data_IF_304157193680
#
_entry.id   IF_304157193680
#
_cell.length_a   1.000
_cell.length_b   1.000
_cell.length_c   1.000
_cell.angle_alpha   90.00
_cell.angle_beta   90.00
_cell.angle_gamma   90.00
#
_symmetry.space_group_name_H-M   'P 1'
#
loop_
_entity.id
_entity.type
_entity.pdbx_description
1 polymer ?
#
# COMPACT_ATOMS: atom_id res chain seq x y z
N UNK A 1 9.66 2.60 32.77
CA UNK A 1 8.32 3.62 31.86
C UNK A 1 8.94 2.21 30.38
N UNK A 2 7.84 1.93 30.29
CA UNK A 2 7.46 1.58 29.40
C UNK A 2 7.26 1.82 27.55
N UNK A 3 8.25 2.16 27.18
CA UNK A 3 8.32 3.17 25.85
C UNK A 3 7.80 2.16 24.68
N UNK A 4 6.92 1.88 24.82
CA UNK A 4 6.46 1.06 23.48
C UNK A 4 6.39 1.44 22.30
N UNK A 5 7.35 1.04 21.37
CA UNK A 5 6.79 1.54 20.04
C UNK A 5 5.87 1.37 19.50
N UNK A 6 4.84 0.48 19.67
CA UNK A 6 3.16 0.43 19.83
C UNK A 6 2.66 1.71 19.96
N UNK A 7 2.80 2.12 20.88
CA UNK A 7 2.15 4.10 20.87
C UNK A 7 2.01 4.84 19.60
N UNK A 8 3.18 4.91 18.92
CA UNK A 8 3.17 5.28 17.34
C UNK A 8 2.35 4.57 16.57
N UNK A 9 2.13 3.41 16.52
CA UNK A 9 1.34 2.62 15.37
C UNK A 9 -0.20 2.78 15.95
N UNK A 10 -0.62 2.98 17.09
CA UNK A 10 -2.01 3.01 17.55
C UNK A 10 -2.36 4.57 17.39
N UNK A 11 -1.31 5.71 17.72
CA UNK A 11 -2.01 7.17 17.03
C UNK A 11 -2.38 7.02 15.69
N UNK A 12 -1.94 6.13 14.53
CA UNK A 12 -1.99 5.74 13.38
C UNK A 12 -4.02 5.41 13.04
N UNK A 13 -3.96 4.38 13.91
CA UNK A 13 -5.17 3.34 14.03
C UNK A 13 -6.14 3.99 14.27
N UNK A 14 -6.37 5.07 15.47
CA UNK A 14 -7.48 5.64 15.89
C UNK A 14 -7.41 7.44 15.47
N UNK A 15 -6.82 7.85 14.40
CA UNK A 15 -7.25 9.21 13.82
C UNK A 15 -8.78 8.96 12.52
N UNK A 16 -9.70 9.16 13.11
CA UNK A 16 -10.80 9.77 12.55
C UNK A 16 -11.53 8.98 11.88
N UNK A 17 -12.94 9.43 11.10
CA UNK A 17 -13.74 8.76 10.73
C UNK A 17 -13.19 8.62 9.14
N UNK A 18 -13.14 7.84 8.20
CA UNK A 18 -13.13 7.86 6.47
C UNK A 18 -13.72 8.47 6.10
N UNK A 19 -12.78 9.28 5.15
CA UNK A 19 -13.83 10.16 4.26
C UNK A 19 -15.24 9.43 3.74
N UNK A 20 -16.24 10.08 4.03
CA UNK A 20 -17.94 9.62 3.36
C UNK A 20 -17.70 9.08 2.00
N UNK A 21 -17.40 9.69 1.15
CA UNK A 21 -17.55 9.87 -0.16
C UNK A 21 -16.54 8.81 -1.40
N UNK A 22 -15.42 8.32 -0.14
CA UNK A 22 -14.70 7.15 -0.65
C UNK A 22 -14.75 5.70 -0.08
N UNK A 23 -15.88 5.77 0.69
CA UNK A 23 -16.34 4.21 1.40
C UNK A 23 -17.49 3.95 0.75
N UNK A 24 -17.61 2.15 1.02
CA UNK A 24 -18.68 1.67 0.19
C UNK A 24 -18.45 0.66 1.44
N UNK A 25 -20.02 -0.48 1.18
CA UNK A 25 -20.62 -0.91 2.14
C UNK A 25 -19.98 -2.24 1.36
N UNK A 26 -19.52 -3.00 2.51
CA UNK A 26 -19.02 -4.28 2.62
C UNK A 26 -19.76 -5.39 3.03
N UNK A 27 -20.42 -5.92 2.27
CA UNK A 27 -21.49 -6.97 2.68
C UNK A 27 -21.11 -8.20 2.45
N UNK A 28 -21.07 -9.15 4.04
CA UNK A 28 -20.69 -10.52 4.31
C UNK A 28 -22.17 -11.48 4.10
N UNK A 29 -21.23 -12.12 3.17
CA UNK A 29 -22.02 -13.63 3.36
C UNK A 29 -22.30 -14.76 3.82
N UNK A 30 -20.94 -14.63 4.78
CA UNK A 30 -20.76 -15.68 5.99
C UNK A 30 -20.84 -17.67 5.23
N UNK A 31 -20.01 -17.39 4.28
CA UNK A 31 -19.77 -18.73 3.32
C UNK A 31 -21.27 -18.93 2.66
N UNK A 32 -21.94 -18.39 2.85
CA UNK A 32 -23.83 -19.27 2.29
C UNK A 32 -23.53 -18.69 0.65
N UNK A 33 -24.67 -19.39 -0.40
CA UNK A 33 -24.80 -19.14 -1.84
C UNK A 33 -25.62 -18.57 -2.00
N UNK A 34 -26.37 -18.40 -3.07
CA UNK A 34 -27.79 -17.59 -3.30
C UNK A 34 -29.42 -18.48 -2.61
N UNK A 35 -29.14 -19.61 -2.37
CA UNK A 35 -29.78 -20.25 -1.82
C UNK A 35 -29.98 -20.55 -0.18
N UNK A 36 -29.15 -19.27 0.06
CA UNK A 36 -28.75 -19.71 1.90
C UNK A 36 -28.13 -20.40 2.49
N UNK A 37 -27.49 -21.12 2.03
CA UNK A 37 -26.88 -22.68 2.13
C UNK A 37 -25.39 -22.34 2.37
N UNK A 38 -24.46 -23.03 3.61
CA UNK A 38 -23.13 -22.80 3.82
C UNK A 38 -22.64 -23.50 2.56
N UNK A 39 -21.78 -23.09 1.65
CA UNK A 39 -20.83 -23.64 0.86
C UNK A 39 -19.79 -23.64 0.91
N UNK A 40 -19.28 -22.33 1.54
CA UNK A 40 -17.85 -21.91 1.86
C UNK A 40 -17.84 -22.50 3.91
N UNK A 41 -16.99 -23.31 4.49
CA UNK A 41 -16.66 -23.49 5.26
C UNK A 41 -16.11 -22.17 6.03
N UNK A 42 -16.10 -21.60 7.50
CA UNK A 42 -15.06 -20.86 8.32
C UNK A 42 -14.82 -19.42 7.66
N UNK A 43 -15.85 -19.15 7.39
CA UNK A 43 -16.26 -17.72 6.48
C UNK A 43 -17.64 -16.84 7.54
N UNK A 44 -17.26 -15.66 7.70
CA UNK A 44 -18.17 -15.50 8.76
C UNK A 44 -17.81 -14.69 9.78
N UNK A 45 -18.52 -14.06 10.92
CA UNK A 45 -18.20 -13.18 11.59
C UNK A 45 -17.13 -12.11 12.00
N UNK A 46 -16.51 -11.33 13.35
CA UNK A 46 -15.63 -10.48 13.02
C UNK A 46 -16.50 -9.35 12.63
N UNK A 47 -16.03 -8.09 13.19
CA UNK A 47 -16.78 -6.52 13.08
C UNK A 47 -17.21 -6.16 11.69
N UNK A 48 -17.97 -5.23 11.65
CA UNK A 48 -18.29 -4.82 10.35
C UNK A 48 -17.83 -3.75 9.76
N UNK A 49 -17.03 -4.16 8.50
CA UNK A 49 -15.95 -2.93 7.89
C UNK A 49 -17.09 -2.23 6.58
N UNK A 50 -16.02 -1.28 6.37
CA UNK A 50 -16.44 -0.80 5.10
C UNK A 50 -15.60 -0.74 4.11
N UNK A 51 -15.40 -0.72 2.69
CA UNK A 51 -14.22 -0.86 1.86
C UNK A 51 -14.16 0.55 1.08
N UNK A 52 -12.63 0.57 1.44
CA UNK A 52 -12.25 2.02 1.19
C UNK A 52 -11.45 2.03 -0.48
N UNK A 53 -12.27 3.13 -1.18
CA UNK A 53 -11.71 3.15 -2.73
C UNK A 53 -10.63 3.71 -2.55
N UNK A 54 -9.60 2.72 -3.26
CA UNK A 54 -8.38 3.07 -3.59
C UNK A 54 -8.06 3.15 -4.94
N UNK A 55 -7.39 4.03 -5.41
CA UNK A 55 -6.54 4.56 -6.50
C UNK A 55 -5.47 3.44 -7.08
N UNK A 56 -5.44 3.07 -7.32
CA UNK A 56 -4.75 1.74 -8.23
C UNK A 56 -4.24 2.25 -9.47
N UNK A 57 -4.93 3.10 -9.99
CA UNK A 57 -4.72 3.54 -11.16
C UNK A 57 -3.55 4.48 -11.68
N UNK A 58 -3.87 5.75 -10.52
CA UNK A 58 -3.47 6.86 -10.65
C UNK A 58 -3.32 7.62 -11.69
N UNK A 59 -4.50 7.85 -12.11
CA UNK A 59 -4.63 8.21 -13.65
C UNK A 59 -4.70 10.04 -13.59
N UNK A 60 -4.65 10.68 -12.45
CA UNK A 60 -4.59 11.81 -12.94
C UNK A 60 -3.45 12.28 -12.65
N UNK A 61 -2.47 12.27 -13.90
CA UNK A 61 -1.09 12.76 -14.50
C UNK A 61 -1.30 14.30 -13.71
N UNK A 62 0.19 14.40 -14.00
CA UNK A 62 0.78 16.02 -13.82
C UNK A 62 -0.09 16.63 -13.03
N UNK A 63 -0.85 16.38 -11.61
CA UNK A 63 -1.30 17.34 -10.79
C UNK A 63 -1.01 16.97 -9.61
N UNK A 64 0.13 17.69 -8.75
CA UNK A 64 0.30 17.47 -7.70
C UNK A 64 -0.87 17.24 -6.50
N UNK A 65 -0.42 16.61 -5.85
CA UNK A 65 -1.56 16.06 -4.19
C UNK A 65 -0.49 16.33 -3.37
N UNK A 66 -1.32 16.31 -1.76
CA UNK A 66 -0.92 16.89 -0.86
C UNK A 66 -0.97 15.84 0.31
N UNK A 67 -0.35 15.00 0.87
CA UNK A 67 -0.55 14.07 1.74
C UNK A 67 -1.97 14.13 2.89
N UNK A 68 -2.84 14.63 3.17
CA UNK A 68 -3.98 15.37 4.62
C UNK A 68 -3.92 14.38 5.69
N UNK A 69 -3.67 13.00 5.18
CA UNK A 69 -3.38 12.14 6.46
C UNK A 69 -3.29 10.64 6.10
N UNK A 70 -2.34 10.08 7.15
CA UNK A 70 -2.65 8.36 6.91
C UNK A 70 -3.30 8.22 7.66
N UNK A 71 -4.02 6.90 7.38
CA UNK A 71 -5.46 6.06 8.10
C UNK A 71 -5.10 4.56 8.20
N UNK A 72 -5.70 3.86 8.85
CA UNK A 72 -5.92 2.61 9.18
C UNK A 72 -6.87 1.60 8.11
N UNK A 73 -6.80 0.87 7.40
CA UNK A 73 -7.85 0.13 6.87
C UNK A 73 -7.79 -0.96 7.20
N UNK A 74 -9.01 -1.72 7.92
CA UNK A 74 -9.58 -2.76 8.22
C UNK A 74 -9.28 -3.91 7.50
N UNK A 75 -9.32 -3.49 5.72
CA UNK A 75 -9.52 -4.42 4.87
C UNK A 75 -8.39 -4.56 4.22
N UNK A 76 -7.13 -4.16 4.77
CA UNK A 76 -5.70 -4.43 4.20
C UNK A 76 -4.69 -4.58 5.07
N UNK A 77 -3.60 -5.20 5.06
CA UNK A 77 -2.28 -4.71 6.15
C UNK A 77 -1.86 -3.45 6.29
N UNK A 78 -1.48 -2.85 5.04
CA UNK A 78 -0.81 -1.74 5.00
C UNK A 78 -1.60 -0.45 5.34
N UNK A 79 -1.06 0.23 5.73
CA UNK A 79 -1.66 2.18 5.93
C UNK A 79 -2.37 2.49 4.57
N UNK A 80 -2.86 3.59 4.81
CA UNK A 80 -3.39 4.27 3.45
C UNK A 80 -3.64 5.66 3.33
N UNK A 81 -3.21 6.30 2.63
CA UNK A 81 -2.62 7.69 2.72
C UNK A 81 -4.23 8.28 1.57
N UNK A 82 -4.80 9.34 2.45
CA UNK A 82 -5.81 10.51 2.23
C UNK A 82 -5.36 11.32 1.26
N UNK A 83 -4.78 11.66 0.09
CA UNK A 83 -4.38 12.86 -0.74
C UNK A 83 -5.82 13.52 -1.50
N UNK A 84 -5.50 14.46 -1.29
CA UNK A 84 -6.29 16.25 -1.80
C UNK A 84 -5.09 16.56 -2.86
N UNK A 85 -5.97 16.78 -4.10
CA UNK A 85 -5.11 17.24 -5.42
C UNK A 85 -5.62 18.76 -5.20
N UNK A 86 -4.94 19.24 -5.98
CA UNK A 86 -5.14 20.80 -6.12
C UNK A 86 -6.37 21.36 -6.41
N UNK A 87 -7.04 20.63 -7.58
CA UNK A 87 -8.45 20.93 -7.75
C UNK A 87 -9.03 20.24 -6.75
N UNK A 88 -9.32 20.34 -5.70
CA UNK A 88 -9.82 20.24 -4.47
C UNK A 88 -10.39 18.55 -4.54
N UNK A 89 -9.96 17.59 -5.37
CA UNK A 89 -10.64 15.93 -5.44
C UNK A 89 -9.23 15.36 -4.07
N UNK A 90 -10.17 14.50 -4.26
CA UNK A 90 -9.76 13.81 -2.80
C UNK A 90 -9.41 12.28 -3.08
N UNK A 91 -8.40 11.72 -2.93
CA UNK A 91 -8.66 9.94 -3.29
C UNK A 91 -7.44 9.26 -2.23
N UNK A 92 -7.89 8.07 -2.13
CA UNK A 92 -6.84 7.05 -1.06
C UNK A 92 -5.97 6.10 -2.02
N UNK A 93 -4.50 6.58 -1.26
CA UNK A 93 -3.48 5.40 -1.83
C UNK A 93 -2.98 4.49 -0.65
N UNK A 94 -2.45 3.47 -1.41
CA UNK A 94 -1.50 2.62 -0.24
C UNK A 94 -0.30 3.48 -0.06
N UNK A 95 -0.61 3.68 1.12
CA UNK A 95 0.32 4.36 2.02
C UNK A 95 2.09 4.08 1.88
N UNK A 96 3.32 4.23 1.11
CA UNK A 96 4.79 4.04 1.47
C UNK A 96 5.04 4.16 2.85
N UNK A 97 6.23 3.23 2.88
CA UNK A 97 6.77 3.51 4.25
C UNK A 97 7.63 5.26 3.71
N UNK A 98 7.88 5.68 5.20
CA UNK A 98 8.37 6.60 5.28
C UNK A 98 7.74 8.35 4.76
N UNK A 99 6.32 8.13 4.22
CA UNK A 99 5.55 9.08 3.73
C UNK A 99 5.15 9.83 5.07
N UNK A 100 4.98 11.33 5.12
CA UNK A 100 4.67 12.12 5.84
C UNK A 100 3.10 12.73 5.60
N UNK A 101 2.91 13.16 6.62
CA UNK A 101 1.61 13.86 6.53
C UNK A 101 2.31 15.80 6.31
N UNK A 102 1.37 16.39 5.19
CA UNK A 102 1.82 17.51 3.91
C UNK A 102 3.18 16.80 3.06
N UNK A 103 3.63 15.59 2.70
CA UNK A 103 4.22 15.24 2.09
C UNK A 103 3.77 15.61 0.67
N UNK A 104 4.29 16.16 -0.45
CA UNK A 104 3.66 16.11 -2.06
C UNK A 104 4.01 15.01 -2.73
N UNK A 105 3.20 14.42 -3.18
CA UNK A 105 3.18 13.47 -4.19
C UNK A 105 2.39 13.78 -5.57
N UNK A 106 3.12 13.40 -6.67
CA UNK A 106 2.61 13.55 -8.17
C UNK A 106 2.41 12.34 -9.07
N UNK A 107 1.95 11.91 -9.95
CA UNK A 107 1.49 10.73 -10.48
C UNK A 107 2.34 11.56 -12.41
N UNK A 108 3.33 10.99 -12.98
CA UNK A 108 3.52 12.00 -14.22
C UNK A 108 4.64 10.69 -14.61
N UNK A 109 4.39 10.73 -16.02
CA UNK A 109 6.04 10.07 -16.98
C UNK A 109 7.38 10.50 -16.46
N UNK A 110 7.59 11.76 -16.21
CA UNK A 110 8.92 12.21 -15.78
C UNK A 110 8.70 13.12 -14.16
N UNK A 111 8.77 12.83 -13.22
CA UNK A 111 8.97 12.97 -11.46
C UNK A 111 9.97 12.75 -11.10
N UNK A 112 10.47 13.73 -9.68
CA UNK A 112 11.19 13.51 -9.08
C UNK A 112 11.36 12.11 -8.35
N UNK A 113 12.34 11.50 -8.24
CA UNK A 113 12.65 10.27 -7.71
C UNK A 113 11.80 10.25 -5.98
N UNK A 114 11.02 10.72 -5.47
CA UNK A 114 10.77 10.59 -4.54
C UNK A 114 9.95 9.45 -3.97
N UNK A 115 9.31 9.13 -2.49
CA UNK A 115 8.52 8.00 -1.84
C UNK A 115 7.19 8.48 -2.60
N UNK A 116 6.43 7.29 -2.77
CA UNK A 116 4.74 8.16 -2.98
C UNK A 116 4.89 8.78 -4.54
N UNK A 117 5.95 9.18 -5.43
CA UNK A 117 5.37 9.58 -6.20
C UNK A 117 5.28 8.05 -7.31
N UNK A 118 4.46 8.00 -8.26
CA UNK A 118 3.95 7.37 -9.38
C UNK A 118 4.93 7.63 -10.93
N UNK A 119 5.31 6.12 -11.62
CA UNK A 119 6.10 6.89 -12.58
C UNK A 119 6.08 5.55 -13.55
N UNK A 120 6.50 5.67 -14.81
CA UNK A 120 6.22 4.21 -15.66
C UNK A 120 7.37 3.53 -15.12
N UNK A 121 7.82 2.40 -15.22
CA UNK A 121 8.87 1.77 -15.00
C UNK A 121 10.29 2.01 -15.74
N UNK A 122 9.88 2.41 -17.23
CA UNK A 122 10.87 2.75 -18.08
C UNK A 122 11.69 3.90 -17.68
N UNK A 123 11.25 4.86 -16.55
CA UNK A 123 11.44 6.24 -15.92
C UNK A 123 12.64 6.13 -14.93
N UNK A 124 12.06 5.03 -13.93
CA UNK A 124 12.68 4.59 -12.86
C UNK A 124 14.28 4.32 -12.92
N UNK A 125 15.24 4.61 -12.13
CA UNK A 125 16.24 3.82 -12.02
C UNK A 125 16.79 2.69 -11.63
N UNK A 126 17.35 1.75 -12.24
CA UNK A 126 17.66 0.47 -11.50
C UNK A 126 18.47 0.24 -9.95
N UNK A 127 17.54 -0.26 -10.20
CA UNK A 127 18.18 -0.44 -8.17
C UNK A 127 17.15 -0.21 -7.51
N UNK A 128 16.04 0.82 -7.69
CA UNK A 128 14.80 1.21 -6.97
C UNK A 128 13.97 0.58 -6.50
N UNK A 129 13.68 0.58 -5.73
CA UNK A 129 12.20 -0.59 -4.76
C UNK A 129 11.14 0.56 -5.41
N UNK A 130 10.10 -0.82 -5.79
CA UNK A 130 9.10 -0.17 -6.36
C UNK A 130 7.70 -1.00 -5.51
N UNK A 131 6.73 -0.39 -5.19
CA UNK A 131 5.19 -0.71 -5.13
C UNK A 131 4.52 -0.54 -6.15
N UNK A 132 3.28 -1.44 -5.48
CA UNK A 132 1.47 -0.80 -6.67
C UNK A 132 1.91 -0.99 -8.25
N UNK A 133 3.02 -2.06 -8.63
CA UNK A 133 3.44 -2.16 -9.66
C UNK A 133 2.01 -2.72 -10.76
N UNK A 134 1.78 -2.09 -11.90
CA UNK A 134 0.83 -2.81 -12.99
C UNK A 134 1.40 -4.28 -13.79
N UNK A 135 0.96 -5.15 -14.25
CA UNK A 135 0.96 -6.25 -15.00
C UNK A 135 1.15 -5.90 -16.48
N UNK A 136 -0.54 -5.13 -16.49
CA UNK A 136 -0.68 -4.79 -18.07
C UNK A 136 -0.82 -2.88 -18.12
N UNK A 137 -0.40 -2.31 -19.03
CA UNK A 137 -0.55 -0.79 -18.73
C UNK A 137 -2.09 -0.69 -18.33
N UNK A 138 -2.17 0.42 -18.02
CA UNK A 138 -3.75 1.33 -17.59
C UNK A 138 -4.50 0.41 -16.62
N UNK A 139 -4.33 -0.66 -15.85
CA UNK A 139 -5.03 -1.92 -15.78
C UNK A 139 -5.23 -1.48 -14.11
N UNK A 140 -4.43 -0.63 -13.46
CA UNK A 140 -3.87 -0.50 -12.14
C UNK A 140 -2.88 -1.51 -11.21
N UNK A 141 -2.25 -1.10 -10.01
CA UNK A 141 -1.91 -1.55 -9.18
C UNK A 141 -2.26 -3.39 -8.99
N UNK A 142 -1.63 -4.52 -9.32
CA UNK A 142 -1.64 -5.76 -8.61
C UNK A 142 -0.46 -6.51 -8.12
N UNK A 143 0.66 -5.79 -8.32
CA UNK A 143 1.84 -6.44 -7.66
C UNK A 143 2.53 -5.75 -6.48
N UNK A 144 2.88 -6.15 -5.63
CA UNK A 144 3.41 -5.49 -3.56
C UNK A 144 2.27 -4.58 -3.58
N UNK A 145 1.45 -5.11 -3.08
CA UNK A 145 0.69 -4.08 -2.54
C UNK A 145 -0.06 -4.33 -0.62
N UNK A 146 1.12 -5.70 -0.40
CA UNK A 146 0.58 -5.76 1.21
C UNK A 146 2.01 -5.12 2.01
N UNK A 147 1.30 -5.01 3.29
CA UNK A 147 2.55 -4.21 3.97
C UNK A 147 3.96 -4.94 3.97
N UNK A 148 5.17 -4.01 4.09
CA UNK A 148 6.41 -4.32 3.91
C UNK A 148 6.88 -4.51 2.62
N UNK A 149 5.74 -4.69 1.51
CA UNK A 149 6.20 -5.83 0.19
C UNK A 149 7.07 -4.50 -0.68
N UNK A 150 7.77 -5.24 -1.35
CA UNK A 150 8.49 -4.26 -2.44
C UNK A 150 8.95 -5.19 -3.68
N UNK A 151 9.22 -4.42 -4.58
CA UNK A 151 9.39 -5.03 -6.08
C UNK A 151 11.07 -4.20 -6.07
N UNK A 152 11.93 -5.19 -6.58
CA UNK A 152 13.12 -4.30 -7.02
C UNK A 152 13.78 -4.03 -8.74
N UNK A 153 13.40 -3.12 -9.21
CA UNK A 153 13.72 -2.92 -10.49
C UNK A 153 15.34 -3.08 -10.90
N UNK A 154 15.82 -4.47 -11.40
CA UNK A 154 16.81 -4.79 -11.72
C UNK A 154 17.48 -4.50 -12.85
N UNK A 155 16.65 -4.97 -13.99
CA UNK A 155 17.30 -4.42 -15.42
C UNK A 155 16.38 -4.36 -16.53
N UNK A 156 16.10 -3.09 -17.49
CA UNK A 156 15.33 -2.62 -18.52
C UNK A 156 16.21 -3.48 -19.73
N UNK A 157 15.22 -4.72 -20.13
CA UNK A 157 15.51 -5.16 -21.62
C UNK A 157 14.43 -4.86 -22.49
N UNK A 158 14.46 -3.96 -23.52
CA UNK A 158 13.70 -3.91 -24.85
C UNK A 158 12.68 -3.43 -23.91
N UNK A 159 11.30 -3.64 -24.78
CA UNK A 159 10.31 -3.02 -24.41
C UNK A 159 9.48 -3.63 -22.85
N UNK A 160 10.41 -4.42 -21.77
CA UNK A 160 10.17 -5.24 -20.56
C UNK A 160 11.31 -4.15 -19.31
N UNK A 161 10.52 -4.34 -18.36
CA UNK A 161 11.21 -3.93 -17.35
C UNK A 161 11.45 -5.62 -16.01
N UNK A 162 12.34 -6.02 -15.91
CA UNK A 162 12.40 -7.03 -15.15
C UNK A 162 12.45 -6.61 -13.59
N UNK A 163 11.80 -6.94 -12.80
CA UNK A 163 11.72 -6.76 -11.42
C UNK A 163 11.81 -8.02 -10.47
N UNK A 164 12.52 -7.82 -9.43
CA UNK A 164 12.57 -9.02 -8.13
C UNK A 164 11.90 -8.91 -7.35
N UNK A 165 10.70 -9.31 -6.99
CA UNK A 165 9.84 -9.78 -6.15
C UNK A 165 10.52 -10.22 -4.63
N UNK A 166 10.07 -9.93 -3.44
CA UNK A 166 10.73 -10.19 -2.22
C UNK A 166 10.33 -11.78 -1.83
N UNK A 167 9.67 -12.39 -2.68
CA UNK A 167 9.78 -14.11 -2.78
C UNK A 167 11.00 -14.23 -3.44
N UNK A 168 11.86 -13.57 -3.84
CA UNK A 168 12.83 -13.84 -4.98
C UNK A 168 12.62 -14.33 -6.24
N UNK A 169 11.59 -13.97 -7.00
CA UNK A 169 11.09 -14.69 -8.43
C UNK A 169 11.41 -12.97 -8.92
N UNK A 170 11.95 -13.39 -10.15
CA UNK A 170 12.31 -12.39 -11.40
C UNK A 170 11.12 -12.40 -12.23
N UNK A 171 10.18 -11.28 -12.17
CA UNK A 171 9.14 -11.32 -13.20
C UNK A 171 9.61 -10.17 -14.17
N UNK A 172 9.15 -10.37 -15.48
CA UNK A 172 9.46 -9.55 -16.62
C UNK A 172 7.74 -8.82 -16.52
N UNK A 173 8.38 -7.70 -16.94
CA UNK A 173 6.86 -6.23 -17.23
C UNK A 173 6.74 -5.38 -18.29
N UNK A 174 5.93 -5.12 -18.63
CA UNK A 174 5.98 -4.01 -19.73
C UNK A 174 6.94 -3.13 -19.24
N UNK A 175 7.43 -1.83 -19.49
CA UNK A 175 8.44 -0.78 -19.19
C UNK A 175 7.02 -0.04 -19.29
N UNK A 176 6.20 0.29 -19.66
CA UNK A 176 5.14 0.94 -19.98
C UNK A 176 4.15 1.51 -18.64
N UNK A 177 4.12 0.06 -17.91
CA UNK A 177 3.46 -0.36 -17.13
C UNK A 177 3.87 1.12 -15.95
N UNK A 178 3.19 1.24 -14.64
CA UNK A 178 3.30 2.44 -13.84
C UNK A 178 3.61 1.80 -12.63
N UNK A 179 4.74 2.31 -11.30
CA UNK A 179 4.78 1.82 -10.07
C UNK A 179 4.67 2.57 -9.49
N UNK A 180 4.79 3.00 -7.98
CA UNK A 180 4.91 3.70 -7.30
C UNK A 180 6.05 3.38 -6.36
N UNK A 181 6.77 4.60 -6.28
CA UNK A 181 8.32 4.36 -5.67
C UNK A 181 8.09 4.18 -4.21
N UNK A 182 8.67 3.55 -3.62
CA UNK A 182 9.36 3.12 -2.08
C UNK A 182 8.80 1.61 -1.90
N UNK A 183 8.81 1.31 -0.56
CA UNK A 183 8.06 0.47 -0.08
C UNK A 183 6.81 0.55 0.76
N UNK A 184 5.87 -0.52 0.82
CA UNK A 184 4.84 -0.05 1.36
C UNK A 184 4.79 -0.42 2.82
N UNK A 185 4.03 0.39 3.11
CA UNK A 185 4.40 0.99 4.83
C UNK A 185 3.32 -0.15 5.72
N UNK A 186 3.63 0.07 7.64
CA UNK A 186 3.47 -1.32 8.33
C UNK A 186 4.18 -2.55 8.05
N UNK A 187 5.42 -2.29 7.62
CA UNK A 187 6.70 -3.04 7.46
C UNK A 187 7.11 -3.89 8.75
N UNK A 188 6.37 -3.69 10.14
CA UNK A 188 6.62 -4.91 11.20
C UNK A 188 5.46 -5.93 11.27
N UNK A 189 4.32 -5.97 10.03
CA UNK A 189 3.65 -6.51 10.48
C UNK A 189 3.45 -7.93 10.04
N UNK A 190 4.55 -8.23 9.67
CA UNK A 190 5.07 -9.74 9.72
C UNK A 190 5.80 -10.36 10.85
N UNK A 191 6.13 -9.30 11.71
CA UNK A 191 6.86 -9.61 12.94
C UNK A 191 5.98 -10.40 14.09
N UNK A 192 6.25 -11.58 14.44
CA UNK A 192 6.08 -12.35 15.61
C UNK A 192 5.94 -11.43 16.51
N UNK A 193 4.92 -11.42 17.92
CA UNK A 193 5.10 -10.82 18.94
C UNK A 193 5.75 -11.45 19.74
N UNK A 194 6.64 -12.55 19.27
CA UNK A 194 7.99 -13.05 20.29
C UNK A 194 8.72 -12.13 20.03
N UNK A 195 8.99 -11.79 18.04
CA UNK A 195 10.04 -11.24 18.24
C UNK A 195 10.22 -9.72 18.60
N UNK A 196 8.32 -8.94 18.79
CA UNK A 196 8.31 -7.23 19.22
C UNK A 196 8.68 -7.27 20.83
N UNK A 197 8.48 -8.58 21.12
CA UNK A 197 8.42 -8.50 23.03
C UNK A 197 9.64 -9.09 23.91
N UNK A 198 10.20 -9.49 23.09
CA UNK A 198 11.51 -9.82 24.29
C UNK A 198 12.47 -8.58 24.13
N UNK A 199 12.53 -7.68 25.37
CA UNK A 199 13.97 -7.19 25.97
C UNK A 199 14.91 -8.69 26.05
N UNK A 200 16.09 -8.59 25.41
CA UNK A 200 17.00 -9.33 25.66
C UNK A 200 17.41 -9.30 27.35
N UNK A 201 16.98 -10.21 27.83
CA UNK A 201 17.49 -10.45 29.37
C UNK A 201 18.75 -10.94 29.26
N UNK A 202 19.74 -9.59 29.32
CA UNK A 202 21.53 -10.34 29.90
C UNK A 202 21.21 -10.36 31.49
N UNK A 203 21.29 -11.86 31.43
CA UNK A 203 21.45 -11.91 33.04
C UNK A 203 22.67 -11.27 33.30
N UNK A 204 23.11 -10.92 34.04
CA UNK A 204 24.64 -10.18 34.73
C UNK A 204 25.02 -11.10 34.85
N UNK A 205 26.65 -11.53 34.36
CA UNK A 205 27.10 -12.74 34.86
C UNK A 205 28.04 -11.51 35.61
#
# INVERSE_FOLDING_TARGET
TRHSSSAASDVYKRQGKPHKSLVEPKSKNGGRNNNGRITVRHQGGGHKQHYRIIDFKRDKLDISAVVERIEYDPNRSAHIALLKYLDGERRYIIAPSKLKVDDQVISSDKCEIKVGNSMKLKDIPLGTNVHCVELKPLKGAQIARSAGTSARLIAKEGIYATLRLQSGETRKVLWECRATLGTVSNQENNLSLIHISEPTRQSPI
#
